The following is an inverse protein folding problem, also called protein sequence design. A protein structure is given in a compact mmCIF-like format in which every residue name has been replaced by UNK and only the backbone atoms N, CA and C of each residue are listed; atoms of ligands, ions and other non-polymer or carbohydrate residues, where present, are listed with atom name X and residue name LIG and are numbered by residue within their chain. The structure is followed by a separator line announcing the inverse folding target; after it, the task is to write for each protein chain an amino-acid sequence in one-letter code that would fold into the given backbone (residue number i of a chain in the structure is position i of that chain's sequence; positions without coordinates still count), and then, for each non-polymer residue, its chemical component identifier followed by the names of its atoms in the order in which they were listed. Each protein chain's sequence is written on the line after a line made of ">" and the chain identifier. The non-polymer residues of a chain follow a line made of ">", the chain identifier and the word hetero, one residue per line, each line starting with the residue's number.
data_IF_747138214380
#
_entry.id   IF_747138214380
#
_cell.length_a   1.000
_cell.length_b   1.000
_cell.length_c   1.000
_cell.angle_alpha   90.00
_cell.angle_beta   90.00
_cell.angle_gamma   90.00
#
_symmetry.space_group_name_H-M   'P 1'
#
loop_
_entity.id
_entity.type
_entity.pdbx_description
1 polymer ?
#
# COMPACT_ATOMS: atom_id res chain seq x y z
N UNK A 1 -8.17 -7.82 -20.62
CA UNK A 1 -6.98 -7.57 -19.88
C UNK A 1 -7.18 -6.70 -18.76
N UNK A 2 -7.90 -5.58 -18.49
CA UNK A 2 -8.62 -4.86 -17.57
C UNK A 2 -9.68 -5.92 -16.61
N UNK A 3 -10.36 -6.67 -16.68
CA UNK A 3 -11.11 -7.96 -16.23
C UNK A 3 -9.94 -8.36 -15.35
N UNK A 4 -8.74 -8.75 -15.48
CA UNK A 4 -7.78 -9.27 -14.60
C UNK A 4 -7.55 -8.44 -13.55
N UNK A 5 -6.73 -7.63 -14.02
CA UNK A 5 -6.04 -6.31 -12.63
C UNK A 5 -7.72 -6.12 -11.74
N UNK A 6 -9.24 -6.01 -12.04
CA UNK A 6 -9.94 -5.64 -11.80
C UNK A 6 -10.06 -7.26 -10.53
N UNK A 7 -10.08 -8.15 -11.25
CA UNK A 7 -10.37 -9.25 -10.14
C UNK A 7 -9.35 -9.43 -9.00
N UNK A 8 -7.97 -8.93 -9.43
CA UNK A 8 -7.08 -8.97 -8.40
C UNK A 8 -6.70 -7.83 -7.44
N UNK A 9 -7.37 -6.83 -7.82
CA UNK A 9 -7.90 -5.55 -7.04
C UNK A 9 -8.90 -5.55 -6.44
N UNK A 10 -10.09 -6.48 -6.98
CA UNK A 10 -10.68 -6.80 -5.92
C UNK A 10 -10.75 -7.88 -4.65
N UNK A 11 -9.46 -8.96 -5.20
CA UNK A 11 -9.53 -9.35 -4.19
C UNK A 11 -8.49 -8.90 -2.94
N UNK A 12 -7.90 -7.79 -3.28
CA UNK A 12 -6.79 -7.46 -2.36
C UNK A 12 -7.95 -6.31 -1.88
N UNK A 13 -8.96 -5.84 -2.06
CA UNK A 13 -10.23 -5.10 -1.72
C UNK A 13 -10.59 -6.25 -0.42
N UNK A 14 -10.80 -7.13 -1.21
CA UNK A 14 -12.09 -8.36 -0.08
C UNK A 14 -10.88 -8.21 1.57
N UNK A 15 -9.58 -8.96 0.89
CA UNK A 15 -8.71 -9.24 1.73
C UNK A 15 -8.51 -8.11 2.92
N UNK A 16 -8.45 -6.67 2.43
CA UNK A 16 -8.28 -5.75 2.83
C UNK A 16 -9.52 -5.57 4.03
N UNK A 17 -10.67 -5.36 3.45
CA UNK A 17 -11.95 -5.34 4.08
C UNK A 17 -12.09 -6.63 5.29
N UNK A 18 -11.92 -7.72 5.33
CA UNK A 18 -11.85 -8.98 6.02
C UNK A 18 -11.12 -8.81 7.08
N UNK A 19 -10.01 -8.34 6.73
CA UNK A 19 -8.73 -7.74 7.95
C UNK A 19 -9.05 -6.40 8.67
N UNK A 20 -9.75 -5.27 8.17
CA UNK A 20 -10.01 -4.36 8.69
C UNK A 20 -11.12 -4.64 9.56
N UNK A 21 -12.01 -5.53 8.97
CA UNK A 21 -13.56 -5.60 10.24
C UNK A 21 -12.85 -6.50 11.21
N UNK A 22 -12.14 -7.86 10.91
CA UNK A 22 -11.57 -8.68 12.26
C UNK A 22 -10.99 -7.60 13.33
N UNK A 23 -10.11 -6.86 12.09
CA UNK A 23 -9.48 -5.80 13.20
C UNK A 23 -10.29 -5.02 14.16
N UNK A 24 -11.75 -4.28 13.62
CA UNK A 24 -12.19 -2.99 14.37
C UNK A 24 -12.88 -4.29 15.22
N UNK A 25 -13.56 -5.41 14.91
CA UNK A 25 -14.51 -6.25 15.92
C UNK A 25 -13.71 -7.08 16.98
N UNK A 26 -12.59 -7.33 16.88
CA UNK A 26 -11.78 -8.16 17.76
C UNK A 26 -10.93 -6.93 18.10
N UNK A 27 -10.99 -5.50 18.07
CA UNK A 27 -9.52 -4.61 19.28
C UNK A 27 -10.62 -3.50 19.22
N UNK A 28 -11.91 -3.70 19.62
CA UNK A 28 -12.98 -2.93 20.66
C UNK A 28 -12.33 -3.96 22.04
N UNK A 29 -11.04 -4.15 22.57
CA UNK A 29 -10.50 -5.15 22.94
C UNK A 29 -9.45 -4.58 23.66
N UNK A 30 -8.06 -4.47 22.79
CA UNK A 30 -6.68 -4.53 22.74
C UNK A 30 -5.98 -3.08 22.48
N UNK A 31 -4.97 -2.50 23.17
CA UNK A 31 -4.15 -1.13 22.59
C UNK A 31 -3.96 -1.35 21.65
N UNK A 32 -3.72 -2.20 20.17
CA UNK A 32 -2.85 -1.83 19.06
C UNK A 32 -4.02 -2.24 18.08
N UNK A 33 -5.28 -2.30 17.97
CA UNK A 33 -6.38 -2.44 17.07
C UNK A 33 -6.07 -0.86 16.21
N UNK A 34 -5.86 0.03 16.57
CA UNK A 34 -6.03 0.97 16.26
C UNK A 34 -4.32 1.03 15.36
N UNK A 35 -3.38 0.40 15.02
CA UNK A 35 -2.29 0.53 14.05
C UNK A 35 -2.52 -0.79 13.58
N UNK A 36 -3.24 -1.82 13.97
CA UNK A 36 -3.54 -2.71 12.24
C UNK A 36 -4.74 -1.78 11.60
N UNK A 37 -6.02 -1.15 12.27
CA UNK A 37 -7.14 -0.88 11.40
C UNK A 37 -5.74 -0.02 10.38
N UNK A 38 -5.48 1.41 11.00
CA UNK A 38 -4.92 2.52 10.57
C UNK A 38 -4.13 1.65 9.22
N UNK A 39 -3.38 0.69 9.40
CA UNK A 39 -2.54 0.33 7.93
C UNK A 39 -3.51 -0.09 6.73
N UNK A 40 -4.78 -1.03 7.34
CA UNK A 40 -5.70 -1.63 6.25
C UNK A 40 -6.30 -0.69 5.80
N UNK A 41 -6.69 0.81 6.46
CA UNK A 41 -7.47 2.03 6.06
C UNK A 41 -6.77 2.52 5.22
N UNK A 42 -5.42 3.14 5.36
CA UNK A 42 -4.24 3.45 4.68
C UNK A 42 -4.07 2.90 3.36
N UNK A 43 -3.81 1.58 3.37
CA UNK A 43 -3.57 0.51 1.92
C UNK A 43 -5.30 0.86 1.27
N UNK A 44 -6.49 0.88 1.44
CA UNK A 44 -7.48 0.76 0.80
C UNK A 44 -7.44 1.82 0.26
N UNK A 45 -6.79 3.31 0.81
CA UNK A 45 -7.09 4.41 0.21
C UNK A 45 -6.18 4.49 -1.06
N UNK A 46 -4.65 3.99 -0.29
CA UNK A 46 -3.79 3.69 -2.08
C UNK A 46 -4.47 2.94 -2.58
N UNK A 47 -4.99 1.62 -2.59
CA UNK A 47 -5.52 0.95 -3.56
C UNK A 47 -6.50 1.79 -4.89
N UNK A 48 -7.47 2.47 -3.56
CA UNK A 48 -8.33 3.49 -4.77
C UNK A 48 -7.68 4.45 -5.49
N UNK A 49 -6.82 5.09 -4.90
CA UNK A 49 -6.05 6.19 -5.65
C UNK A 49 -5.26 5.41 -7.02
N UNK A 50 -4.35 4.61 -6.40
CA UNK A 50 -4.44 3.38 -7.66
C UNK A 50 -5.41 3.24 -9.05
N UNK A 51 -6.67 2.25 -8.07
CA UNK A 51 -7.23 2.13 -9.32
C UNK A 51 -8.08 3.59 -10.40
N UNK A 52 -8.08 4.46 -9.41
CA UNK A 52 -8.21 5.80 -10.46
C UNK A 52 -7.22 6.42 -10.99
N UNK A 53 -5.99 6.13 -10.79
CA UNK A 53 -5.00 6.83 -11.60
C UNK A 53 -4.82 5.70 -12.91
N UNK A 54 -5.03 4.62 -12.50
CA UNK A 54 -5.26 3.81 -13.49
C UNK A 54 -6.31 3.42 -14.87
N UNK A 55 -7.18 3.71 -14.32
CA UNK A 55 -8.20 4.65 -14.93
C UNK A 55 -8.53 5.60 -16.02
N UNK A 56 -7.60 6.37 -15.24
CA UNK A 56 -7.31 8.00 -15.64
C UNK A 56 -6.68 7.91 -17.31
N UNK A 57 -4.56 7.32 -16.48
CA UNK A 57 -3.61 6.91 -17.36
C UNK A 57 -4.57 5.95 -18.49
N UNK A 58 -5.48 5.34 -18.17
CA UNK A 58 -5.61 4.19 -19.87
C UNK A 58 -7.02 4.40 -20.27
N UNK A 59 -7.68 5.12 -20.04
CA UNK A 59 -9.33 5.90 -20.65
C UNK A 59 -9.33 5.97 -21.63
N UNK A 60 -7.77 6.55 -22.15
CA UNK A 60 -7.88 7.19 -23.65
C UNK A 60 -7.31 6.24 -24.59
N UNK A 61 -6.68 5.29 -23.93
CA UNK A 61 -5.56 4.38 -24.39
C UNK A 61 -6.30 3.40 -25.15
N UNK A 62 -6.41 2.98 -26.74
CA UNK A 62 -7.05 2.50 -27.46
C UNK A 62 -6.30 0.87 -27.14
N UNK A 63 -4.96 0.85 -27.14
CA UNK A 63 -3.97 -0.40 -27.00
C UNK A 63 -2.91 -0.29 -26.13
N UNK A 64 -3.31 -1.19 -25.10
CA UNK A 64 -2.09 -1.33 -24.36
C UNK A 64 -0.89 -2.48 -24.94
N UNK A 65 0.57 -2.48 -24.73
CA UNK A 65 1.00 -3.36 -25.12
C UNK A 65 0.76 -4.62 -24.41
N UNK A 66 1.17 -5.39 -24.09
CA UNK A 66 1.31 -6.84 -23.80
C UNK A 66 2.46 -6.84 -22.15
N UNK A 67 3.41 -6.07 -23.00
CA UNK A 67 4.96 -6.00 -21.95
C UNK A 67 4.43 -4.51 -21.20
N UNK A 68 3.89 -3.68 -21.95
CA UNK A 68 3.29 -2.24 -21.11
C UNK A 68 2.40 -3.18 -19.81
N UNK A 69 1.48 -3.95 -20.35
CA UNK A 69 0.69 -4.53 -19.18
C UNK A 69 1.14 -5.35 -18.03
N UNK A 70 1.95 -6.01 -18.17
CA UNK A 70 2.56 -7.25 -17.17
C UNK A 70 3.64 -5.95 -16.44
N UNK A 71 4.53 -5.45 -17.14
CA UNK A 71 5.28 -4.44 -16.54
C UNK A 71 4.78 -3.59 -15.39
N UNK A 72 3.32 -2.88 -15.92
CA UNK A 72 2.90 -1.88 -14.84
C UNK A 72 2.20 -2.40 -14.14
N UNK A 73 0.68 -2.40 -14.41
CA UNK A 73 -0.53 -2.65 -13.67
C UNK A 73 -0.57 -4.19 -13.17
N UNK A 74 -0.10 -5.11 -13.81
CA UNK A 74 0.28 -6.23 -13.25
C UNK A 74 1.11 -6.59 -11.89
N UNK A 75 2.14 -6.00 -12.44
CA UNK A 75 3.08 -5.83 -11.13
C UNK A 75 2.58 -5.07 -10.13
N UNK A 76 2.39 -4.05 -9.92
CA UNK A 76 1.93 -3.30 -9.25
C UNK A 76 0.21 -3.69 -8.51
N UNK A 77 -0.15 -4.53 -9.29
CA UNK A 77 -1.02 -5.09 -8.36
C UNK A 77 -1.12 -6.55 -7.77
N UNK A 78 0.25 -7.30 -8.63
CA UNK A 78 0.91 -8.07 -7.52
C UNK A 78 1.35 -8.07 -6.19
N UNK A 79 2.50 -6.98 -6.41
CA UNK A 79 2.99 -6.13 -5.40
C UNK A 79 1.97 -5.60 -4.04
N UNK A 80 0.96 -5.09 -4.47
CA UNK A 80 -0.22 -4.89 -3.62
C UNK A 80 -0.93 -5.90 -2.97
N UNK A 81 -1.54 -6.64 -4.04
CA UNK A 81 -1.66 -7.62 -3.21
C UNK A 81 -1.14 -8.64 -2.05
N UNK A 82 0.18 -8.70 -2.32
CA UNK A 82 1.27 -9.27 -1.90
C UNK A 82 1.42 -8.68 -0.62
N UNK A 83 1.68 -7.45 -0.25
CA UNK A 83 1.77 -6.71 1.00
C UNK A 83 0.20 -6.04 1.81
N UNK A 84 -0.80 -6.46 1.54
CA UNK A 84 -2.10 -7.11 1.77
C UNK A 84 -2.41 -8.34 2.56
N UNK A 85 -1.76 -9.42 1.75
CA UNK A 85 -1.84 -10.52 2.42
C UNK A 85 -0.99 -10.92 3.65
N UNK A 86 0.74 -10.77 3.12
CA UNK A 86 1.43 -10.21 4.77
C UNK A 86 1.26 -8.85 5.20
N UNK A 87 0.54 -8.32 5.92
CA UNK A 87 0.55 -7.49 6.73
C UNK A 87 0.10 -8.29 7.95
N UNK A 88 0.65 -7.99 8.97
CA UNK A 88 0.34 -8.50 10.03
C UNK A 88 -0.66 -8.43 11.10
N UNK A 89 -1.63 -9.00 10.37
CA UNK A 89 -2.92 -8.74 11.71
C UNK A 89 -3.42 -9.86 12.68
N UNK A 90 -3.44 -9.93 13.55
CA UNK A 90 -3.34 -11.16 14.42
C UNK A 90 -4.88 -12.19 13.93
N UNK A 91 -4.69 -13.20 13.83
CA UNK A 91 -5.83 -13.88 13.17
C UNK A 91 -6.46 -14.43 14.39
N UNK A 92 -8.32 -14.67 14.39
CA UNK A 92 -8.56 -15.17 15.46
C UNK A 92 -8.53 -16.25 15.51
N UNK A 93 -8.99 -16.21 17.27
CA UNK A 93 -8.54 -17.81 18.32
C UNK A 93 -7.12 -18.27 18.79
N UNK A 94 -6.21 -17.76 18.13
CA UNK A 94 -4.62 -18.42 18.58
C UNK A 94 -4.33 -17.23 20.08
N UNK A 95 -5.26 -17.13 20.56
CA UNK A 95 -4.72 -16.14 21.60
C UNK A 95 -2.77 -16.39 22.46
N UNK A 96 -2.22 -17.04 22.02
CA UNK A 96 -1.18 -17.22 22.58
C UNK A 96 0.00 -16.00 22.76
N UNK A 97 0.42 -15.56 21.86
CA UNK A 97 1.04 -14.16 21.56
C UNK A 97 0.71 -13.04 21.53
N UNK A 98 1.61 -12.03 22.00
CA UNK A 98 1.45 -10.81 21.71
C UNK A 98 1.10 -10.47 21.07
N UNK A 99 0.38 -9.00 20.49
CA UNK A 99 -0.06 -9.07 18.94
C UNK A 99 0.82 -7.92 18.62
N UNK A 100 1.57 -7.44 19.18
CA UNK A 100 3.11 -6.50 18.83
C UNK A 100 4.02 -7.43 18.89
N UNK A 101 4.24 -8.35 19.51
CA UNK A 101 5.81 -9.46 19.17
C UNK A 101 5.27 -10.50 18.28
N UNK A 102 3.83 -10.80 17.44
CA UNK A 102 3.87 -11.13 16.47
C UNK A 102 3.68 -10.23 15.16
N UNK A 103 3.61 -9.10 15.38
CA UNK A 103 3.86 -8.25 13.96
C UNK A 103 5.59 -8.17 14.22
N UNK A 104 5.98 -7.81 15.07
CA UNK A 104 7.93 -7.49 14.92
C UNK A 104 8.49 -9.29 13.98
N UNK A 105 7.66 -10.17 14.34
CA UNK A 105 8.08 -11.49 13.95
C UNK A 105 7.68 -11.64 12.44
N UNK A 106 6.62 -11.53 12.59
CA UNK A 106 5.52 -11.22 10.80
C UNK A 106 5.94 -10.33 9.33
N UNK A 107 6.51 -9.21 10.27
CA UNK A 107 6.60 -8.03 9.88
C UNK A 107 7.28 -7.63 8.30
N UNK A 108 8.94 -8.47 8.32
CA UNK A 108 9.62 -8.32 6.47
C UNK A 108 8.60 -8.44 5.61
N UNK A 109 7.99 -9.51 5.64
CA UNK A 109 7.69 -9.63 4.32
C UNK A 109 6.96 -8.57 3.90
N UNK A 110 5.42 -8.07 4.87
CA UNK A 110 4.97 -6.98 4.27
C UNK A 110 5.90 -5.55 3.59
N UNK A 111 6.43 -5.24 4.50
CA UNK A 111 7.10 -4.33 4.17
C UNK A 111 8.41 -4.23 3.12
N UNK A 112 8.74 -5.62 2.20
CA UNK A 112 9.30 -5.59 1.75
C UNK A 112 8.71 -5.62 0.14
N UNK A 113 7.11 -6.49 0.45
CA UNK A 113 6.32 -6.42 -0.59
C UNK A 113 5.76 -4.50 -0.80
N UNK A 114 5.83 -4.00 0.20
CA UNK A 114 5.01 -2.65 0.34
C UNK A 114 6.22 -1.70 -0.44
N UNK A 115 7.86 -2.21 -0.04
CA UNK A 115 8.76 -0.95 -0.61
C UNK A 115 9.07 -1.55 -2.49
N UNK A 116 8.61 -2.88 -2.36
CA UNK A 116 8.51 -3.10 -3.83
C UNK A 116 7.94 -2.69 -5.00
N UNK A 117 6.20 -2.46 -4.01
CA UNK A 117 5.06 -1.28 -4.66
C UNK A 117 5.62 0.06 -4.99
N UNK A 118 6.03 0.58 -3.76
CA UNK A 118 6.27 2.18 -3.94
C UNK A 118 7.84 2.30 -4.78
N UNK A 119 8.68 1.18 -4.76
CA UNK A 119 9.92 1.32 -5.79
C UNK A 119 9.45 1.41 -7.52
N UNK A 120 8.19 0.32 -7.57
CA UNK A 120 7.74 0.41 -8.83
C UNK A 120 6.53 1.67 -9.18
N UNK A 121 6.07 1.72 -8.50
CA UNK A 121 5.36 3.49 -8.74
C UNK A 121 6.34 4.27 -9.06
N UNK A 122 7.41 4.80 -8.46
CA UNK A 122 7.98 5.87 -8.95
C UNK A 122 9.04 6.04 -10.25
N UNK A 123 9.40 4.12 -10.20
CA UNK A 123 10.32 3.88 -11.44
C UNK A 123 9.20 3.84 -13.17
N UNK A 124 7.55 3.38 -12.52
CA UNK A 124 6.86 3.63 -13.76
C UNK A 124 6.87 4.48 -14.91
N UNK A 125 6.68 5.85 -13.84
CA UNK A 125 6.57 7.25 -15.04
C UNK A 125 7.61 7.28 -15.77
N UNK A 126 8.88 6.71 -15.47
CA UNK A 126 9.87 6.67 -16.20
C UNK A 126 9.75 5.40 -17.83
N UNK A 127 8.95 4.49 -17.58
CA UNK A 127 8.87 3.10 -18.13
C UNK A 127 7.60 3.85 -19.39
N UNK A 128 6.79 4.60 -18.61
CA UNK A 128 5.87 5.21 -19.68
C UNK A 128 5.72 6.39 -20.04
N UNK A 129 7.04 7.42 -20.22
CA UNK A 129 7.47 8.21 -20.66
C UNK A 129 5.90 9.47 -20.16
N UNK A 130 6.57 9.53 -18.43
CA UNK A 130 4.98 10.65 -17.84
C UNK A 130 5.36 11.42 -16.93
N UNK A 131 5.78 12.29 -17.30
CA UNK A 131 6.28 14.30 -16.39
C UNK A 131 5.67 13.78 -15.10
N UNK A 132 6.75 14.05 -14.10
CA UNK A 132 6.49 14.36 -13.07
C UNK A 132 6.97 15.29 -12.59
N UNK A 133 6.17 16.15 -11.48
CA UNK A 133 6.69 17.16 -10.69
C UNK A 133 7.99 17.01 -9.75
N UNK A 134 8.71 17.78 -9.41
CA UNK A 134 10.10 17.32 -8.53
C UNK A 134 9.47 16.78 -7.06
N UNK A 135 8.33 17.55 -6.57
CA UNK A 135 7.40 16.75 -5.25
C UNK A 135 7.15 15.53 -5.39
N UNK A 136 6.34 15.21 -6.62
CA UNK A 136 5.84 13.86 -6.72
C UNK A 136 6.91 12.96 -6.62
N UNK A 137 8.27 13.08 -7.07
CA UNK A 137 9.30 12.26 -6.79
C UNK A 137 10.37 12.48 -5.74
N UNK A 138 10.17 13.75 -5.14
CA UNK A 138 10.66 13.55 -3.85
C UNK A 138 9.48 12.53 -2.59
N UNK A 139 8.60 12.81 -2.84
CA UNK A 139 7.40 12.25 -1.71
C UNK A 139 7.61 10.75 -2.43
N UNK A 140 7.63 10.72 -3.46
CA UNK A 140 7.54 8.86 -3.81
C UNK A 140 8.54 8.32 -3.53
N UNK A 141 10.16 8.61 -3.28
CA UNK A 141 11.47 8.80 -3.11
C UNK A 141 11.42 8.02 -1.46
N UNK A 142 10.82 9.28 -0.56
CA UNK A 142 10.68 9.54 1.04
C UNK A 142 9.36 8.12 1.44
N UNK A 143 8.70 7.38 0.51
CA UNK A 143 7.80 6.55 0.46
C UNK A 143 8.64 5.18 0.80
N UNK A 144 9.61 5.21 -0.14
CA UNK A 144 10.39 4.08 -0.71
C UNK A 144 10.99 3.96 0.55
N UNK A 145 11.50 5.18 1.26
CA UNK A 145 12.52 5.12 2.59
C UNK A 145 11.84 4.67 3.55
N UNK A 146 10.33 4.74 3.78
CA UNK A 146 10.20 4.97 5.19
C UNK A 146 9.82 3.14 4.77
N UNK A 147 8.66 2.91 3.99
CA UNK A 147 8.45 1.17 3.59
C UNK A 147 10.00 0.27 4.08
N UNK A 148 11.04 0.76 3.41
CA UNK A 148 11.75 -0.05 3.84
C UNK A 148 12.23 -0.05 5.28
N UNK A 149 12.39 1.18 5.85
CA UNK A 149 12.83 1.09 7.37
C UNK A 149 12.26 0.07 8.30
N UNK A 150 11.08 -0.19 7.80
CA UNK A 150 10.01 -1.21 8.37
C UNK A 150 10.94 -2.61 8.58
N UNK A 151 11.53 -2.29 7.74
CA UNK A 151 12.50 -4.10 7.75
C UNK A 151 13.54 -4.22 8.74
N UNK A 152 13.57 -2.86 9.12
CA UNK A 152 15.05 -3.05 10.18
C UNK A 152 14.53 -2.51 11.84
N UNK A 153 13.14 -2.22 12.11
CA UNK A 153 12.64 -1.97 12.95
C UNK A 153 12.41 -2.83 13.62
N UNK A 154 13.23 -2.94 15.33
CA UNK A 154 12.76 -3.96 16.28
C UNK A 154 11.99 -3.69 17.03
N UNK A 155 11.28 -2.64 17.52
CA UNK A 155 9.89 -2.37 18.30
C UNK A 155 9.15 -2.08 17.80
N UNK A 156 7.70 -2.16 18.01
CA UNK A 156 6.37 -1.77 18.15
C UNK A 156 6.23 -0.27 18.09
N UNK A 157 6.95 0.22 19.09
CA UNK A 157 6.67 1.92 19.28
C UNK A 157 7.40 2.34 18.21
N UNK A 158 8.59 1.69 17.16
CA UNK A 158 9.10 2.58 16.24
C UNK A 158 8.11 2.51 14.83
N UNK A 159 7.35 1.40 14.51
CA UNK A 159 6.66 1.02 13.50
C UNK A 159 5.13 1.66 14.05
N UNK A 160 5.00 2.04 14.90
CA UNK A 160 3.56 3.26 15.05
C UNK A 160 3.97 4.51 14.60
N UNK A 161 5.31 4.93 15.22
CA UNK A 161 5.73 6.45 14.22
C UNK A 161 5.88 5.96 12.96
N UNK A 162 6.62 4.96 12.12
CA UNK A 162 6.69 4.62 10.91
C UNK A 162 5.38 4.83 10.34
N UNK A 163 4.18 4.09 10.69
CA UNK A 163 2.91 4.28 10.30
C UNK A 163 2.00 5.73 10.32
N UNK A 164 2.21 6.55 10.97
CA UNK A 164 2.47 7.72 11.28
C UNK A 164 2.75 8.74 10.11
N UNK A 165 4.11 8.57 10.13
CA UNK A 165 5.17 9.14 9.17
C UNK A 165 4.58 9.17 7.90
N UNK A 166 4.29 7.35 7.71
CA UNK A 166 4.02 6.91 6.62
C UNK A 166 2.72 7.50 5.69
N UNK A 167 1.75 7.86 7.00
CA UNK A 167 0.08 8.12 6.57
C UNK A 167 0.56 9.40 5.83
N UNK A 168 1.13 10.09 6.84
CA UNK A 168 1.19 11.43 6.69
C UNK A 168 1.93 12.29 5.68
N UNK A 169 2.93 11.25 5.07
CA UNK A 169 3.93 11.37 4.07
C UNK A 169 3.02 11.24 2.77
N UNK A 170 2.24 10.30 2.55
CA UNK A 170 1.20 9.68 1.82
C UNK A 170 0.07 10.76 1.35
N UNK A 171 -0.76 11.01 2.54
CA UNK A 171 -1.27 11.78 2.22
C UNK A 171 -1.13 13.17 1.75
N UNK A 172 0.24 14.07 2.08
CA UNK A 172 0.90 15.14 1.62
C UNK A 172 1.14 14.89 0.59
N UNK A 173 1.08 14.05 -0.07
CA UNK A 173 1.43 13.66 -1.79
C UNK A 173 0.67 13.76 -2.60
N UNK A 174 -0.80 13.01 -1.74
CA UNK A 174 -2.04 13.22 -2.44
C UNK A 174 -2.75 14.57 -2.69
N UNK A 175 -2.06 15.16 -1.37
CA UNK A 175 -2.92 16.80 -1.15
C UNK A 175 -1.90 17.72 -2.15
N UNK A 176 -0.66 17.49 -2.48
CA UNK A 176 0.36 18.14 -3.28
C UNK A 176 -0.49 17.75 -4.89
N UNK A 177 -0.54 16.38 -5.43
CA UNK A 177 -0.99 16.19 -6.65
C UNK A 177 -2.30 16.85 -6.82
N UNK A 178 -3.34 17.29 -6.20
CA UNK A 178 -4.67 17.43 -6.02
C UNK A 178 -4.53 19.04 -6.49
N UNK A 179 -3.50 19.73 -5.55
CA UNK A 179 -3.44 21.36 -5.91
C UNK A 179 -2.53 21.73 -7.19
N UNK A 180 -1.94 20.24 -7.23
CA UNK A 180 -0.62 20.97 -9.00
C UNK A 180 -2.13 20.61 -9.96
N UNK A 181 -2.94 19.16 -9.82
CA UNK A 181 -3.89 19.24 -11.53
C UNK A 181 -4.76 19.96 -11.06
N UNK A 182 -5.18 20.96 -10.33
CA UNK A 182 -6.25 21.87 -10.86
C UNK A 182 -5.33 23.17 -11.10
N UNK A 183 -4.55 23.40 -11.31
CA UNK A 183 -3.72 24.53 -11.60
C UNK A 183 -4.08 24.67 -13.27
#
# INVERSE_FOLDING_TARGET
>A
MATIVAIVLGLSATNLLNKFSKTIVITNWKPLGWFFSLWCLVLLIVLLGYFWSFWRLYNEVNEISIWEFILVPFFLVVCFFLSSVFLPTPEGQNQQLDPGEYFIEARKPFFVTLTLLWLHLNITPLIIDFEQSFLEIFFGWVMVILSISGVFFTTIRMHKFLLLAWSATFLSQEAVQIAIGNL
#
